data_IF_986470079312
#
_entry.id   IF_986470079312
#
_cell.length_a   1.000
_cell.length_b   1.000
_cell.length_c   1.000
_cell.angle_alpha   90.00
_cell.angle_beta   90.00
_cell.angle_gamma   90.00
#
_symmetry.space_group_name_H-M   'P 1'
#
loop_
_entity.id
_entity.type
_entity.pdbx_description
1 polymer ?
#
# COMPACT_ATOMS: atom_id res chain seq x y z
N UNK A 1 23.42 15.25 -2.87
CA UNK A 1 22.52 14.26 -2.72
C UNK A 1 21.16 14.96 -2.69
N UNK A 2 20.88 15.85 -2.34
CA UNK A 2 19.47 16.42 -2.20
C UNK A 2 18.49 16.32 -3.46
N UNK A 3 19.85 17.10 -4.43
CA UNK A 3 19.32 17.11 -5.62
C UNK A 3 18.59 15.62 -6.48
N UNK A 4 19.47 14.91 -6.15
CA UNK A 4 18.86 13.48 -6.77
C UNK A 4 17.93 12.85 -5.85
N UNK A 5 17.80 12.60 -4.52
CA UNK A 5 16.76 11.93 -4.32
C UNK A 5 15.20 13.45 -4.65
N UNK A 6 15.19 14.25 -4.62
CA UNK A 6 14.37 15.31 -5.41
C UNK A 6 14.01 14.71 -6.89
N UNK A 7 14.84 14.47 -7.71
CA UNK A 7 14.52 14.39 -9.21
C UNK A 7 14.13 12.80 -9.25
N UNK A 8 14.30 11.70 -7.96
CA UNK A 8 14.13 10.06 -8.57
C UNK A 8 12.42 10.81 -7.67
N UNK A 9 12.52 10.90 -6.86
CA UNK A 9 10.52 11.63 -6.20
C UNK A 9 10.25 11.40 -7.35
N UNK A 10 10.54 13.06 -8.49
CA UNK A 10 9.85 13.76 -9.18
C UNK A 10 9.59 12.45 -10.32
N UNK A 11 10.85 11.56 -10.62
CA UNK A 11 10.41 10.44 -11.74
C UNK A 11 9.53 9.80 -11.68
N UNK A 12 9.70 8.96 -10.43
CA UNK A 12 8.98 8.21 -9.74
C UNK A 12 7.41 8.29 -9.72
N UNK A 13 7.05 9.20 -9.29
CA UNK A 13 5.83 9.75 -9.10
C UNK A 13 5.49 10.11 -11.02
N UNK A 14 5.72 10.54 -11.72
CA UNK A 14 5.41 10.38 -13.32
C UNK A 14 5.41 8.73 -13.56
N UNK A 15 6.06 7.87 -13.51
CA UNK A 15 6.15 6.44 -13.98
C UNK A 15 4.58 6.11 -13.04
N UNK A 16 4.85 6.31 -11.71
CA UNK A 16 3.98 5.34 -10.96
C UNK A 16 2.32 6.39 -11.46
N UNK A 17 1.85 7.53 -11.90
CA UNK A 17 0.73 7.78 -12.06
C UNK A 17 0.65 7.74 -14.09
N UNK A 18 1.42 7.34 -14.57
CA UNK A 18 1.58 6.77 -16.25
C UNK A 18 0.30 5.65 -15.75
N UNK A 19 1.59 4.29 -15.17
CA UNK A 19 1.28 3.02 -14.56
C UNK A 19 -0.09 3.09 -13.86
N UNK A 20 -0.21 3.78 -13.10
CA UNK A 20 -1.14 3.66 -12.12
C UNK A 20 -0.70 2.69 -10.59
N UNK A 21 0.58 2.93 -10.78
CA UNK A 21 1.03 1.90 -9.56
C UNK A 21 1.38 3.02 -8.62
N UNK A 22 0.79 2.50 -7.40
CA UNK A 22 1.16 3.01 -5.92
C UNK A 22 1.70 2.24 -5.27
N UNK A 23 2.92 2.59 -4.18
CA UNK A 23 4.15 2.30 -3.08
C UNK A 23 4.35 2.98 -2.38
N UNK A 24 3.87 2.22 -0.78
CA UNK A 24 4.16 2.51 0.32
C UNK A 24 4.96 1.70 1.17
N UNK A 25 5.50 2.08 1.87
CA UNK A 25 6.36 1.91 2.78
C UNK A 25 5.67 2.35 4.29
N UNK A 26 5.67 0.60 5.22
CA UNK A 26 5.42 1.37 6.33
C UNK A 26 6.01 0.07 7.10
N UNK A 27 6.01 0.73 9.16
CA UNK A 27 6.35 0.16 10.07
C UNK A 27 5.87 -0.53 10.81
N UNK A 28 5.27 -1.71 11.41
CA UNK A 28 3.98 -2.17 12.09
C UNK A 28 4.43 -1.87 13.18
N UNK A 29 5.55 -1.75 13.96
CA UNK A 29 6.05 -1.27 15.17
C UNK A 29 6.31 0.05 15.50
N UNK A 30 6.37 0.77 14.62
CA UNK A 30 6.60 2.58 14.72
C UNK A 30 5.83 3.01 14.40
N UNK A 31 4.57 2.38 13.50
CA UNK A 31 3.37 2.68 13.11
C UNK A 31 3.94 4.09 11.92
N UNK A 32 5.03 4.04 11.41
CA UNK A 32 5.71 5.94 10.84
C UNK A 32 6.18 4.49 9.19
N UNK A 33 5.44 5.67 8.24
CA UNK A 33 5.68 5.22 6.87
C UNK A 33 5.71 6.23 5.64
N UNK A 34 6.13 5.89 4.25
CA UNK A 34 6.02 7.24 3.45
C UNK A 34 5.35 6.30 2.31
N UNK A 35 4.16 6.58 1.59
CA UNK A 35 3.52 6.44 0.48
C UNK A 35 3.46 7.17 -0.16
N UNK A 36 3.12 7.30 -2.09
CA UNK A 36 3.49 7.97 -2.99
C UNK A 36 1.99 8.72 -3.12
N UNK A 37 1.73 9.47 -3.86
CA UNK A 37 -0.03 10.14 -4.51
C UNK A 37 -0.65 8.72 -4.81
N UNK A 38 0.11 8.30 -5.57
CA UNK A 38 -1.16 7.06 -6.69
C UNK A 38 -1.24 5.81 -5.40
N UNK A 39 -0.51 5.52 -4.40
CA UNK A 39 -1.18 4.68 -3.74
C UNK A 39 -2.47 4.92 -2.79
N UNK A 40 -2.29 6.81 -2.45
CA UNK A 40 -3.60 6.61 -1.63
C UNK A 40 -5.11 6.67 -2.81
N UNK A 41 -4.41 7.31 -3.81
CA UNK A 41 -5.73 7.20 -5.29
C UNK A 41 -6.05 6.04 -5.44
N UNK A 42 -5.72 4.56 -5.19
CA UNK A 42 -5.69 3.13 -5.76
C UNK A 42 -6.14 2.83 -4.68
N UNK A 43 -6.13 2.75 -3.19
CA UNK A 43 -6.28 2.77 -2.34
C UNK A 43 -7.84 3.80 -1.66
N UNK A 44 -8.47 4.17 -2.58
CA UNK A 44 -9.55 5.17 -2.38
C UNK A 44 -9.16 6.10 -1.05
N UNK A 45 -8.16 6.56 -0.69
CA UNK A 45 -8.07 7.70 0.46
C UNK A 45 -7.44 8.70 0.05
N UNK A 46 -7.19 9.79 0.83
CA UNK A 46 -6.33 11.12 0.77
C UNK A 46 -5.01 11.52 1.64
N UNK A 47 -3.91 11.73 0.78
CA UNK A 47 -2.79 12.27 1.35
C UNK A 47 -2.72 12.83 2.48
N UNK A 48 -3.59 13.44 2.91
CA UNK A 48 -3.67 14.13 4.32
C UNK A 48 -3.67 13.34 4.98
N UNK A 49 -4.46 11.85 5.35
CA UNK A 49 -4.35 10.96 6.11
C UNK A 49 -3.41 10.37 6.64
N UNK A 50 -2.39 9.86 7.65
CA UNK A 50 -1.47 9.30 8.12
C UNK A 50 -1.87 7.90 8.01
N UNK A 51 -0.56 6.83 7.10
CA UNK A 51 -0.61 5.78 6.75
C UNK A 51 -1.17 4.90 8.25
N UNK A 52 -1.04 5.37 9.45
CA UNK A 52 -1.51 4.64 10.61
C UNK A 52 -2.69 4.36 10.50
N UNK A 53 -3.57 5.12 10.36
CA UNK A 53 -5.00 5.27 10.21
C UNK A 53 -5.76 4.50 9.24
N UNK A 54 -4.74 4.19 8.18
CA UNK A 54 -5.24 3.49 6.91
C UNK A 54 -4.28 1.43 7.32
N UNK A 55 -3.69 2.04 7.38
CA UNK A 55 -3.12 0.50 7.54
C UNK A 55 -3.40 -0.46 8.75
N UNK A 56 -4.16 -1.63 8.48
CA UNK A 56 -4.97 -2.45 9.56
C UNK A 56 -6.43 -1.86 9.98
N UNK A 57 -6.62 -0.68 9.19
CA UNK A 57 -7.64 -0.68 9.11
C UNK A 57 -8.79 -0.52 7.73
N UNK A 58 -8.18 -0.23 6.55
CA UNK A 58 -8.73 -0.17 5.44
C UNK A 58 -9.97 -0.02 5.11
N UNK A 59 -10.89 1.13 5.75
CA UNK A 59 -12.18 1.36 5.53
C UNK A 59 -12.96 1.65 4.01
N UNK A 60 -12.20 1.95 3.23
CA UNK A 60 -12.28 1.60 1.84
C UNK A 60 -12.34 0.72 0.85
N UNK A 61 -11.90 -0.46 1.70
CA UNK A 61 -11.98 -1.97 0.83
C UNK A 61 -13.09 -2.67 0.99
N UNK A 62 -13.56 -3.27 0.34
CA UNK A 62 -14.72 -4.25 0.05
C UNK A 62 -14.92 -5.11 2.18
N UNK A 63 -15.76 -5.12 2.41
CA UNK A 63 -15.41 -5.72 3.59
C UNK A 63 -15.03 -7.50 3.63
N UNK A 64 -15.48 -8.41 2.39
CA UNK A 64 -15.14 -9.35 2.30
C UNK A 64 -13.63 -9.43 1.97
N UNK A 65 -13.24 -8.62 0.98
CA UNK A 65 -11.21 -8.70 0.76
C UNK A 65 -10.93 -8.12 2.35
N UNK A 66 -11.35 -7.23 3.06
CA UNK A 66 -11.01 -6.62 4.05
C UNK A 66 -10.05 -7.42 4.93
N UNK A 67 -11.37 -8.47 5.15
CA UNK A 67 -10.93 -9.32 5.78
C UNK A 67 -9.33 -10.07 5.65
N UNK A 68 -9.79 -11.05 4.89
CA UNK A 68 -8.48 -11.70 4.49
C UNK A 68 -7.05 -10.86 4.30
N UNK A 69 -7.20 -9.16 4.06
CA UNK A 69 -6.16 -8.70 4.34
C UNK A 69 -5.26 -7.96 5.78
N UNK A 70 -6.40 -7.90 6.83
CA UNK A 70 -6.04 -7.69 8.09
C UNK A 70 -5.74 -9.36 8.79
N UNK A 71 -6.10 -10.69 8.29
CA UNK A 71 -5.70 -11.86 8.97
C UNK A 71 -4.30 -12.16 8.10
N UNK A 72 -3.95 -12.02 7.32
CA UNK A 72 -2.54 -11.54 6.71
C UNK A 72 -1.91 -10.91 7.80
N UNK A 73 -1.95 -9.86 8.41
CA UNK A 73 -1.73 -8.84 8.81
C UNK A 73 -0.82 -9.64 10.45
N UNK A 74 -2.00 -10.17 10.57
CA UNK A 74 -1.95 -10.89 11.72
C UNK A 74 -0.70 -11.88 12.13
N UNK A 75 -0.99 -12.76 11.05
CA UNK A 75 0.32 -13.90 10.43
C UNK A 75 1.39 -13.52 10.23
N UNK A 76 2.01 -11.56 10.24
CA UNK A 76 3.04 -11.37 10.16
C UNK A 76 4.53 -11.72 11.17
N UNK A 77 4.97 -13.07 10.84
CA UNK A 77 5.74 -13.22 11.93
C UNK A 77 7.10 -12.43 11.60
N UNK A 78 7.73 -12.11 12.90
CA UNK A 78 8.62 -10.98 12.98
C UNK A 78 10.03 -11.46 12.57
N UNK A 79 10.37 -12.78 12.15
CA UNK A 79 11.26 -13.56 12.10
C UNK A 79 11.14 -14.33 10.52
N UNK A 80 10.41 -13.92 9.92
CA UNK A 80 10.73 -14.24 8.66
C UNK A 80 10.25 -13.23 7.35
N UNK A 81 10.96 -13.55 5.66
CA UNK A 81 10.08 -12.94 5.05
C UNK A 81 8.90 -13.65 4.68
N UNK A 82 7.29 -12.51 4.80
CA UNK A 82 6.39 -13.23 3.50
C UNK A 82 6.01 -12.05 2.63
N UNK A 83 5.63 -12.98 2.32
CA UNK A 83 5.03 -11.95 0.55
C UNK A 83 3.21 -12.69 0.35
N UNK A 84 2.74 -11.62 0.19
CA UNK A 84 1.22 -11.56 -0.06
C UNK A 84 0.58 -10.95 -1.16
N UNK A 85 0.19 -11.45 -2.36
CA UNK A 85 -0.72 -11.17 -3.05
C UNK A 85 -1.98 -11.14 -3.35
N UNK A 86 -2.71 -10.10 -2.94
CA UNK A 86 -4.44 -10.32 -3.33
C UNK A 86 -4.99 -9.27 -4.35
N UNK A 87 -6.13 -9.46 -4.80
CA UNK A 87 -6.88 -8.83 -5.60
C UNK A 87 -7.84 -8.35 -4.52
N UNK A 88 -8.45 -7.15 -4.09
CA UNK A 88 -9.27 -6.43 -3.28
C UNK A 88 -9.86 -5.54 -4.08
N UNK A 89 -11.32 -5.44 -3.80
CA UNK A 89 -11.82 -4.12 -4.36
C UNK A 89 -12.35 -2.81 -3.44
N UNK A 90 -11.78 -1.81 -3.95
CA UNK A 90 -11.45 -0.23 -3.35
C UNK A 90 -12.41 0.45 -3.71
N UNK A 91 -13.60 1.47 -2.72
CA UNK A 91 -14.84 2.01 -2.99
C UNK A 91 -14.21 2.95 -4.02
N UNK A 92 -15.16 3.52 -5.02
CA UNK A 92 -14.67 4.74 -5.87
C UNK A 92 -14.97 6.23 -4.49
N UNK A 93 -14.08 7.33 -4.40
CA UNK A 93 -14.56 7.98 -3.94
C UNK A 93 -15.83 8.68 -4.21
N UNK A 94 -16.79 9.20 -3.69
CA UNK A 94 -17.96 9.58 -3.77
C UNK A 94 -19.66 8.95 -4.28
N UNK A 95 -19.05 7.85 -4.11
CA UNK A 95 -20.07 6.76 -4.42
C UNK A 95 -19.81 5.86 -3.57
N UNK A 96 -21.40 4.91 -3.31
CA UNK A 96 -21.82 3.78 -2.74
C UNK A 96 -21.69 2.73 -2.89
N UNK A 97 -21.62 2.07 -3.82
CA UNK A 97 -21.23 0.90 -4.66
C UNK A 97 -20.75 0.57 -5.63
N UNK A 98 -19.68 1.26 -6.05
CA UNK A 98 -18.91 1.44 -7.12
C UNK A 98 -17.07 0.97 -7.00
N UNK A 99 -16.84 0.05 -7.52
CA UNK A 99 -15.44 -0.80 -6.90
C UNK A 99 -14.62 -0.46 -8.10
N UNK A 100 -13.46 -0.31 -7.87
CA UNK A 100 -12.27 -0.39 -8.45
C UNK A 100 -11.36 -1.85 -7.81
N UNK A 101 -10.96 -2.52 -8.87
CA UNK A 101 -10.20 -3.91 -8.91
C UNK A 101 -8.50 -3.71 -8.33
N UNK A 102 -8.33 -3.54 -7.73
CA UNK A 102 -6.46 -3.38 -7.72
C UNK A 102 -5.92 -4.52 -7.24
N UNK A 103 -4.87 -4.91 -7.45
CA UNK A 103 -3.46 -5.95 -7.44
C UNK A 103 -3.03 -5.51 -6.34
N UNK A 104 -3.15 -6.18 -5.21
CA UNK A 104 -2.00 -5.36 -3.33
C UNK A 104 -1.07 -6.89 -3.35
N UNK A 105 0.08 -6.07 -3.78
CA UNK A 105 1.18 -6.89 -3.13
C UNK A 105 2.32 -6.66 -1.76
N UNK A 106 2.30 -7.06 -0.90
CA UNK A 106 2.51 -6.65 0.33
C UNK A 106 3.82 -7.87 0.96
N UNK A 107 5.64 -7.19 0.74
CA UNK A 107 6.41 -7.98 1.25
C UNK A 107 6.62 -7.75 2.65
N UNK A 108 6.45 -8.38 3.59
CA UNK A 108 7.28 -8.16 4.79
C UNK A 108 8.94 -8.55 5.24
N UNK A 109 9.23 -7.92 6.03
CA UNK A 109 10.76 -7.94 5.85
C UNK A 109 11.14 -7.54 7.21
N UNK A 110 11.95 -8.46 7.99
CA UNK A 110 12.57 -8.64 8.92
C UNK A 110 14.09 -8.22 9.05
N UNK A 111 14.99 -7.15 9.15
CA UNK A 111 15.67 -7.20 9.28
C UNK A 111 16.77 -7.39 10.84
N UNK A 112 17.74 -8.50 10.44
CA UNK A 112 18.47 -8.82 11.69
C UNK A 112 19.37 -8.17 12.23
N UNK A 113 19.87 -7.27 11.27
CA UNK A 113 21.27 -6.53 11.87
C UNK A 113 21.17 -5.44 12.72
N UNK A 114 20.29 -4.68 13.28
CA UNK A 114 20.28 -3.63 13.75
C UNK A 114 19.18 -2.92 14.85
N UNK A 115 18.24 -3.97 15.42
CA UNK A 115 16.96 -4.06 16.55
C UNK A 115 16.12 -3.27 16.02
N UNK A 116 16.33 -2.09 14.70
CA UNK A 116 15.20 -1.62 13.81
C UNK A 116 14.38 -2.23 12.83
N UNK A 117 13.39 -2.17 13.68
CA UNK A 117 12.27 -2.85 13.33
C UNK A 117 11.71 -2.77 11.54
N UNK A 118 11.37 -4.43 11.44
CA UNK A 118 10.48 -4.08 9.66
C UNK A 118 9.55 -3.19 9.17
N UNK A 119 10.26 -3.39 7.67
CA UNK A 119 9.55 -2.40 7.00
C UNK A 119 8.57 -3.67 6.80
N UNK A 120 7.40 -3.45 6.36
CA UNK A 120 5.97 -3.73 5.10
C UNK A 120 6.60 -2.57 3.84
N UNK A 121 6.45 -3.28 3.08
CA UNK A 121 6.38 -2.78 1.47
C UNK A 121 4.90 -2.89 0.61
N UNK A 122 4.26 -1.97 0.59
CA UNK A 122 3.01 -2.52 -0.18
C UNK A 122 3.40 -1.78 -1.08
N UNK A 123 2.88 -2.45 -2.44
CA UNK A 123 2.45 -2.28 -3.57
C UNK A 123 1.13 -2.47 -4.71
N UNK A 124 0.66 -1.39 -4.84
CA UNK A 124 -0.62 -1.68 -4.95
C UNK A 124 -1.33 -1.15 -6.40
N UNK A 125 -1.83 -1.98 -7.53
CA UNK A 125 -2.03 -1.51 -9.05
C UNK A 125 -3.24 -1.77 -8.97
N UNK A 126 -3.99 -0.19 -9.89
CA UNK A 126 -5.09 -0.27 -9.91
C UNK A 126 -5.17 -1.15 -11.25
N UNK A 127 -5.98 -1.90 -11.50
CA UNK A 127 -7.02 -3.22 -12.53
C UNK A 127 -7.48 -1.76 -13.10
N UNK A 128 -7.26 -0.92 -14.24
CA UNK A 128 -8.52 -0.55 -14.98
C UNK A 128 -9.13 -1.27 -16.00
N UNK A 129 -10.73 -1.19 -15.84
CA UNK A 129 -11.12 -2.49 -16.73
C UNK A 129 -11.05 -2.67 -18.07
N UNK A 130 -10.01 -2.08 -18.81
CA UNK A 130 -9.42 -2.27 -19.93
C UNK A 130 -8.29 -2.86 -20.75
N UNK A 131 -7.34 -3.40 -19.64
CA UNK A 131 -5.65 -3.76 -19.86
C UNK A 131 -5.91 -5.23 -19.93
N UNK A 132 -6.40 -5.69 -20.58
CA UNK A 132 -5.94 -7.48 -21.19
C UNK A 132 -3.83 -7.13 -21.72
#
# INVERSE_FOLDING_TARGET
>A
MEKQIWSFEQFFHTISNYAKVGYARYNLSTQKGYAIQQWYENMGETKMIDLKYIIGKYDNVHPDDRKKLLDYYRTIDKNSLNAFQTEVRVLRPGTTDNWNLICKNIIATSNFLYSYRQGTFVASINKLPYQC
#
